data_IF_272534509520
#
_entry.id   IF_272534509520
#
_cell.length_a   1.000
_cell.length_b   1.000
_cell.length_c   1.000
_cell.angle_alpha   90.00
_cell.angle_beta   90.00
_cell.angle_gamma   90.00
#
_symmetry.space_group_name_H-M   'P 1'
#
loop_
_entity.id
_entity.type
_entity.pdbx_description
1 polymer ?
#
# COMPACT_ATOMS: atom_id res chain seq x y z
N UNK A 1 -0.22 -27.21 -3.88
CA UNK A 1 0.50 -25.95 -4.49
C UNK A 1 1.11 -26.16 -5.90
N UNK A 2 2.35 -27.08 -5.63
CA UNK A 2 2.99 -27.55 -6.65
C UNK A 2 2.17 -28.08 -8.04
N UNK A 3 0.96 -29.42 -8.18
CA UNK A 3 0.20 -29.46 -8.69
C UNK A 3 -0.14 -28.72 -9.56
N UNK A 4 -0.77 -27.30 -9.00
CA UNK A 4 -1.80 -26.60 -9.52
C UNK A 4 -0.55 -25.94 -10.36
N UNK A 5 0.82 -25.16 -10.57
CA UNK A 5 1.33 -24.60 -10.96
C UNK A 5 2.00 -25.51 -11.73
N UNK A 6 2.41 -26.69 -12.05
CA UNK A 6 2.75 -27.76 -13.07
C UNK A 6 1.86 -27.69 -14.14
N UNK A 7 0.31 -27.65 -13.21
CA UNK A 7 -0.97 -27.63 -14.73
C UNK A 7 -1.47 -26.04 -15.03
N UNK A 8 -0.89 -24.88 -14.93
CA UNK A 8 -0.64 -23.60 -15.10
C UNK A 8 0.26 -23.70 -16.48
N UNK A 9 2.10 -24.13 -15.90
CA UNK A 9 2.83 -23.97 -16.92
C UNK A 9 2.37 -25.07 -18.06
N UNK A 10 1.96 -26.14 -18.35
CA UNK A 10 1.34 -26.69 -19.38
C UNK A 10 0.26 -26.11 -20.29
N UNK A 11 -0.65 -25.38 -19.66
CA UNK A 11 -1.71 -24.31 -20.43
C UNK A 11 -1.07 -23.62 -20.84
N UNK A 12 -0.14 -22.85 -20.09
CA UNK A 12 0.65 -21.35 -20.87
C UNK A 12 1.34 -21.79 -22.35
N UNK A 13 2.35 -23.32 -21.98
CA UNK A 13 2.96 -23.65 -23.09
C UNK A 13 2.36 -24.12 -24.10
N UNK A 14 1.02 -24.53 -23.80
CA UNK A 14 0.06 -24.81 -24.91
C UNK A 14 -0.74 -23.63 -25.51
N UNK A 15 -0.79 -22.47 -24.77
CA UNK A 15 -1.26 -21.20 -25.80
C UNK A 15 -0.10 -20.34 -26.65
N UNK A 16 1.12 -20.59 -25.88
CA UNK A 16 2.16 -19.73 -26.49
C UNK A 16 3.11 -20.61 -27.48
N UNK A 17 2.69 -21.65 -27.58
CA UNK A 17 3.46 -22.40 -28.74
C UNK A 17 4.72 -22.72 -28.96
N UNK A 18 5.62 -22.48 -27.82
CA UNK A 18 7.10 -22.02 -27.27
C UNK A 18 7.27 -22.70 -26.10
N UNK A 19 8.88 -23.24 -25.81
CA UNK A 19 9.24 -23.46 -25.15
C UNK A 19 9.59 -22.21 -23.66
N UNK A 20 8.45 -22.84 -23.19
CA UNK A 20 8.06 -21.93 -21.35
C UNK A 20 9.22 -22.75 -20.68
N UNK A 21 10.15 -21.99 -19.88
CA UNK A 21 10.65 -22.96 -19.04
C UNK A 21 10.07 -21.71 -17.37
N UNK A 22 9.88 -22.97 -16.43
CA UNK A 22 9.75 -22.13 -15.02
C UNK A 22 10.84 -21.98 -14.38
N UNK A 23 11.15 -20.71 -14.31
CA UNK A 23 12.57 -20.54 -13.44
C UNK A 23 12.41 -20.32 -12.09
N UNK A 24 11.04 -20.44 -11.26
CA UNK A 24 10.63 -20.64 -10.00
C UNK A 24 9.15 -20.63 -9.30
N UNK A 25 9.14 -21.37 -8.38
CA UNK A 25 7.40 -21.41 -7.88
C UNK A 25 7.49 -20.18 -6.76
N UNK A 26 6.87 -19.26 -6.73
CA UNK A 26 6.72 -18.18 -4.92
C UNK A 26 5.70 -19.21 -4.88
N UNK A 27 5.28 -19.50 -3.25
CA UNK A 27 4.34 -19.74 -2.63
C UNK A 27 4.06 -19.35 -0.86
N UNK A 28 3.05 -18.94 -0.71
CA UNK A 28 2.74 -18.09 0.41
C UNK A 28 1.75 -19.11 1.24
N UNK A 29 2.40 -20.63 1.54
CA UNK A 29 1.54 -21.40 1.84
C UNK A 29 1.17 -21.45 3.14
N UNK A 30 -0.39 -21.20 4.00
CA UNK A 30 -1.34 -20.80 4.71
C UNK A 30 -1.38 -19.67 4.94
N UNK A 31 -0.66 -18.66 4.52
CA UNK A 31 -1.39 -17.50 4.10
C UNK A 31 -2.46 -16.53 3.77
N UNK A 32 -3.00 -15.79 3.92
CA UNK A 32 -4.29 -15.14 3.16
C UNK A 32 -3.97 -13.78 2.58
N UNK A 33 -4.58 -14.22 1.18
CA UNK A 33 -4.62 -12.79 0.10
C UNK A 33 -4.20 -11.53 0.48
N UNK A 34 -5.13 -12.22 1.61
CA UNK A 34 -5.56 -10.50 2.34
C UNK A 34 -5.02 -9.56 3.71
N UNK A 35 -3.71 -10.56 3.49
CA UNK A 35 -2.26 -10.08 4.41
C UNK A 35 -1.87 -9.19 3.41
N UNK A 36 -1.00 -8.25 3.24
CA UNK A 36 -0.09 -7.46 3.24
C UNK A 36 1.26 -7.65 2.75
N UNK A 37 1.71 -7.20 1.77
CA UNK A 37 2.87 -7.84 1.27
C UNK A 37 4.65 -8.17 2.15
N UNK A 38 4.18 -7.58 3.46
CA UNK A 38 4.95 -7.85 4.80
C UNK A 38 5.07 -8.65 5.39
N UNK A 39 3.86 -9.41 5.06
CA UNK A 39 3.58 -10.89 5.50
C UNK A 39 3.30 -11.87 4.59
N UNK A 40 4.12 -11.68 2.94
CA UNK A 40 3.88 -12.68 2.28
C UNK A 40 5.04 -12.50 1.30
N UNK A 41 5.86 -13.75 2.08
CA UNK A 41 7.52 -13.80 1.87
C UNK A 41 8.07 -14.18 0.74
N UNK A 42 6.52 -15.43 -0.02
CA UNK A 42 6.61 -15.29 -1.31
C UNK A 42 6.49 -14.50 -2.45
N UNK A 43 5.38 -13.61 -1.81
CA UNK A 43 5.16 -12.47 -3.13
C UNK A 43 6.13 -11.13 -3.15
N UNK A 44 6.81 -11.27 -1.81
CA UNK A 44 7.93 -10.43 -1.67
C UNK A 44 9.16 -10.71 -2.35
N UNK A 45 9.71 -11.95 -2.54
CA UNK A 45 10.50 -12.77 -2.79
C UNK A 45 9.79 -12.56 -5.22
N UNK A 46 9.21 -13.08 -5.38
CA UNK A 46 8.58 -13.06 -6.56
C UNK A 46 8.07 -11.35 -7.06
N UNK A 47 8.51 -10.39 -6.32
CA UNK A 47 8.41 -8.90 -6.69
C UNK A 47 9.82 -8.36 -7.01
N UNK A 48 10.93 -9.23 -6.21
CA UNK A 48 11.55 -8.81 -6.26
C UNK A 48 12.68 -9.20 -7.65
N UNK A 49 12.39 -10.42 -7.87
CA UNK A 49 13.04 -11.49 -9.01
C UNK A 49 12.30 -10.38 -9.79
N UNK A 50 11.04 -9.66 -10.46
CA UNK A 50 10.60 -9.03 -11.18
C UNK A 50 11.61 -7.63 -11.34
N UNK A 51 11.81 -7.24 -10.21
CA UNK A 51 12.67 -5.59 -10.29
C UNK A 51 13.94 -6.55 -10.66
N UNK A 52 14.64 -7.40 -10.54
CA UNK A 52 15.89 -7.65 -11.02
C UNK A 52 15.64 -8.50 -12.58
N UNK A 53 14.46 -8.31 -13.18
CA UNK A 53 14.28 -8.51 -14.51
C UNK A 53 14.45 -10.37 -14.49
N UNK A 54 14.52 -11.65 -13.96
CA UNK A 54 15.18 -12.74 -13.78
C UNK A 54 13.81 -13.68 -14.95
N UNK A 55 12.69 -13.25 -15.53
CA UNK A 55 12.08 -13.99 -16.03
C UNK A 55 10.93 -12.48 -16.88
N UNK A 56 10.27 -13.23 -17.55
CA UNK A 56 9.52 -12.79 -18.53
C UNK A 56 8.00 -12.50 -18.19
N UNK A 57 7.85 -13.65 -17.58
CA UNK A 57 5.98 -13.57 -17.13
C UNK A 57 6.11 -14.11 -15.85
N UNK A 58 5.20 -13.56 -15.22
CA UNK A 58 4.91 -14.36 -14.06
C UNK A 58 2.87 -14.98 -14.25
N UNK A 59 2.85 -16.14 -13.85
CA UNK A 59 1.70 -16.64 -13.49
C UNK A 59 1.15 -16.66 -12.47
N UNK A 60 -0.49 -16.18 -12.28
CA UNK A 60 -0.68 -17.22 -11.20
C UNK A 60 -1.87 -17.64 -11.63
N UNK A 61 -2.54 -18.33 -10.53
CA UNK A 61 -3.75 -19.13 -10.56
C UNK A 61 -5.21 -18.43 -10.66
N UNK A 62 -5.21 -17.07 -9.87
CA UNK A 62 -6.38 -15.61 -9.43
C UNK A 62 -5.76 -14.69 -8.90
N UNK A 63 -6.42 -13.57 -9.64
CA UNK A 63 -6.13 -12.44 -9.02
C UNK A 63 -5.92 -11.86 -7.24
N UNK A 64 -6.79 -13.21 -6.51
CA UNK A 64 -6.73 -12.99 -5.11
C UNK A 64 -5.12 -13.50 -4.54
N UNK A 65 -4.19 -14.14 -5.47
CA UNK A 65 -2.98 -14.75 -5.16
C UNK A 65 -2.49 -13.10 -5.21
N UNK A 66 -2.43 -12.73 -5.81
CA UNK A 66 -1.62 -11.39 -5.99
C UNK A 66 -1.58 -10.25 -5.20
N UNK A 67 -3.17 -9.65 -5.36
CA UNK A 67 -3.40 -8.45 -4.36
C UNK A 67 -4.89 -8.96 -3.54
N UNK A 68 -4.78 -8.48 -2.66
CA UNK A 68 -6.43 -8.04 -1.37
C UNK A 68 -6.98 -6.97 -1.62
N UNK A 69 -6.74 -6.47 -2.19
CA UNK A 69 -7.83 -5.23 -3.31
C UNK A 69 -7.32 -5.30 -4.81
N UNK A 70 -8.46 -4.56 -5.53
CA UNK A 70 -7.90 -3.50 -6.63
C UNK A 70 -7.05 -2.76 -6.81
N UNK A 71 -6.71 -2.26 -5.73
CA UNK A 71 -5.80 -1.02 -5.55
C UNK A 71 -4.24 -1.77 -5.57
N UNK A 72 -4.35 -2.48 -4.71
CA UNK A 72 -2.85 -3.53 -4.45
C UNK A 72 -2.78 -4.44 -5.69
N UNK A 73 -3.30 -4.93 -6.54
CA UNK A 73 -3.56 -5.56 -7.97
C UNK A 73 -2.67 -5.24 -8.85
N UNK A 74 -3.71 -3.53 -8.91
CA UNK A 74 -3.21 -2.99 -9.81
C UNK A 74 -1.77 -2.22 -9.74
N UNK A 75 -1.23 -2.09 -8.45
CA UNK A 75 0.12 -1.68 -8.23
C UNK A 75 1.06 -2.71 -8.62
N UNK A 76 1.03 -3.61 -8.68
CA UNK A 76 1.58 -4.95 -9.18
C UNK A 76 1.34 -5.24 -10.16
N UNK A 77 0.25 -5.05 -11.13
CA UNK A 77 0.45 -4.70 -12.32
C UNK A 77 1.03 -4.25 -12.85
N UNK A 78 0.90 -2.95 -12.28
CA UNK A 78 2.00 -1.86 -13.24
C UNK A 78 3.49 -2.08 -12.93
N UNK A 79 4.00 -2.58 -11.92
CA UNK A 79 5.12 -2.63 -11.55
C UNK A 79 5.25 -3.66 -12.61
N UNK A 80 4.86 -4.90 -12.70
CA UNK A 80 5.21 -5.38 -13.73
C UNK A 80 5.23 -5.01 -15.25
N UNK A 81 4.66 -4.34 -15.99
CA UNK A 81 4.04 -3.49 -17.01
C UNK A 81 5.47 -3.01 -17.18
N UNK A 82 5.93 -2.26 -15.84
CA UNK A 82 7.00 -0.86 -15.77
C UNK A 82 8.46 -2.04 -16.14
N UNK A 83 8.28 -2.87 -15.82
CA UNK A 83 9.42 -3.85 -16.17
C UNK A 83 9.39 -4.47 -17.38
N UNK A 84 8.28 -4.61 -18.24
CA UNK A 84 8.01 -5.68 -19.35
C UNK A 84 8.22 -6.87 -19.00
N UNK A 85 7.50 -7.50 -18.38
CA UNK A 85 7.17 -8.66 -17.72
C UNK A 85 5.58 -8.51 -17.57
N UNK A 86 4.91 -9.85 -18.43
CA UNK A 86 3.84 -10.25 -18.70
C UNK A 86 3.01 -11.09 -17.49
N UNK A 87 1.81 -10.69 -17.60
CA UNK A 87 1.00 -11.31 -16.58
C UNK A 87 0.03 -12.50 -17.20
N UNK A 88 -0.10 -13.47 -16.93
CA UNK A 88 -1.34 -14.85 -17.14
C UNK A 88 -1.77 -14.97 -15.86
N UNK A 89 -3.15 -14.60 -16.18
CA UNK A 89 -4.36 -15.14 -14.29
C UNK A 89 -4.87 -16.47 -15.27
N UNK A 90 -5.01 -17.27 -14.77
CA UNK A 90 -5.70 -18.89 -15.13
C UNK A 90 -7.33 -18.59 -14.83
N UNK A 91 -7.69 -17.74 -13.71
CA UNK A 91 -8.96 -18.22 -13.70
C UNK A 91 -9.99 -16.81 -14.00
N UNK A 92 -8.79 -15.83 -14.41
CA UNK A 92 -9.55 -15.18 -15.33
C UNK A 92 -9.64 -14.66 -16.85
N UNK A 93 -8.67 -15.76 -17.10
CA UNK A 93 -8.58 -15.49 -18.73
C UNK A 93 -7.56 -14.75 -19.26
N UNK A 94 -6.65 -13.70 -18.16
CA UNK A 94 -6.16 -12.72 -18.50
C UNK A 94 -4.69 -13.20 -18.83
N UNK A 95 -4.59 -12.71 -20.33
CA UNK A 95 -3.23 -12.79 -20.55
C UNK A 95 -2.15 -11.71 -21.30
N UNK A 96 -1.52 -10.96 -20.42
CA UNK A 96 -1.01 -9.09 -21.21
C UNK A 96 -0.17 -9.63 -22.14
N UNK A 97 0.51 -11.04 -22.77
CA UNK A 97 1.71 -11.03 -24.02
C UNK A 97 0.49 -10.53 -24.73
N UNK A 98 -0.99 -10.85 -25.09
CA UNK A 98 -1.80 -10.65 -25.67
C UNK A 98 -2.14 -9.14 -25.82
N UNK A 99 -2.99 -8.64 -27.23
CA UNK A 99 -3.30 -7.13 -27.37
C UNK A 99 -4.93 -7.17 -26.45
N UNK A 100 -5.24 -7.86 -26.53
CA UNK A 100 -6.52 -7.95 -25.82
C UNK A 100 -6.34 -7.91 -24.44
N UNK A 101 -5.68 -8.90 -24.03
CA UNK A 101 -5.23 -8.73 -22.38
C UNK A 101 -4.69 -7.60 -22.23
N UNK A 102 -3.33 -6.46 -23.01
CA UNK A 102 -3.35 -5.60 -22.65
C UNK A 102 -4.37 -4.59 -22.67
N UNK A 103 -5.07 -4.65 -23.49
CA UNK A 103 -6.28 -2.98 -24.01
C UNK A 103 -7.51 -3.67 -22.16
N UNK A 104 -7.26 -5.20 -21.51
CA UNK A 104 -8.34 -5.00 -20.61
C UNK A 104 -7.27 -4.80 -19.04
N UNK A 105 -6.38 -4.64 -19.53
CA UNK A 105 -5.27 -4.06 -18.24
C UNK A 105 -5.24 -2.91 -18.75
N UNK A 106 -5.39 -2.03 -19.29
CA UNK A 106 -5.23 -0.45 -19.20
C UNK A 106 -6.64 -0.15 -19.11
N UNK A 107 -7.98 -0.67 -19.27
CA UNK A 107 -9.39 -0.67 -18.54
C UNK A 107 -9.08 -0.81 -17.26
N UNK A 108 -8.79 -1.71 -16.83
CA UNK A 108 -8.79 -2.02 -15.29
C UNK A 108 -7.64 -0.66 -14.69
N UNK A 109 -6.38 -0.47 -14.90
CA UNK A 109 -5.95 0.80 -14.74
C UNK A 109 -6.94 1.92 -14.58
N UNK A 110 -7.77 2.20 -15.60
CA UNK A 110 -8.52 3.84 -15.82
C UNK A 110 -9.87 3.36 -14.82
N UNK A 111 -10.73 2.01 -14.61
CA UNK A 111 -11.13 2.16 -12.92
C UNK A 111 -11.41 2.01 -11.56
N UNK A 112 -9.84 1.57 -11.92
CA UNK A 112 -9.06 1.79 -9.86
C UNK A 112 -9.12 3.29 -9.88
N UNK A 113 -8.40 4.05 -10.93
CA UNK A 113 -8.26 5.91 -10.54
C UNK A 113 -9.46 6.22 -10.71
N UNK A 114 -10.63 5.95 -10.99
CA UNK A 114 -12.23 6.32 -10.77
C UNK A 114 -12.39 5.94 -9.52
N UNK A 115 -12.32 4.79 -9.08
CA UNK A 115 -12.54 4.21 -7.87
C UNK A 115 -11.76 5.00 -6.41
N UNK A 116 -10.66 5.29 -6.91
CA UNK A 116 -10.02 6.44 -5.83
C UNK A 116 -10.59 7.94 -5.89
N UNK A 117 -10.72 8.54 -7.23
CA UNK A 117 -11.32 9.31 -7.53
C UNK A 117 -12.77 9.46 -6.61
N UNK A 118 -13.69 8.70 -6.50
CA UNK A 118 -14.68 9.05 -5.85
C UNK A 118 -14.54 8.32 -4.36
N UNK A 119 -13.69 7.56 -3.84
CA UNK A 119 -13.05 7.77 -2.67
C UNK A 119 -12.72 8.95 -1.70
N UNK A 120 -11.82 9.15 -2.62
CA UNK A 120 -11.02 10.74 -2.08
C UNK A 120 -12.50 11.71 -2.10
N UNK A 121 -13.35 11.99 -3.34
CA UNK A 121 -14.53 12.28 -3.15
C UNK A 121 -15.45 12.62 -1.60
N UNK A 122 -15.48 11.08 -1.42
CA UNK A 122 -16.43 10.96 -0.60
C UNK A 122 -15.37 11.31 1.42
N UNK A 123 -14.00 10.55 0.95
CA UNK A 123 -13.73 11.81 2.42
C UNK A 123 -13.31 13.08 2.16
N UNK A 124 -13.32 13.92 1.49
CA UNK A 124 -13.65 15.57 1.07
C UNK A 124 -14.53 16.14 1.88
N UNK A 125 -16.23 15.22 1.10
CA UNK A 125 -17.19 15.39 1.72
C UNK A 125 -17.71 14.98 3.36
N UNK A 126 -16.93 14.38 3.56
CA UNK A 126 -16.96 13.92 4.85
C UNK A 126 -16.50 14.76 5.83
N UNK A 127 -14.90 15.36 5.16
CA UNK A 127 -14.48 16.40 5.78
C UNK A 127 -14.81 17.55 6.21
N UNK A 128 -15.59 17.91 4.75
CA UNK A 128 -16.26 19.21 4.84
C UNK A 128 -17.69 19.27 5.68
N UNK A 129 -18.54 18.14 5.46
CA UNK A 129 -19.46 17.89 6.72
C UNK A 129 -19.15 18.25 8.54
N UNK A 130 -17.76 17.51 8.17
CA UNK A 130 -16.99 17.53 9.99
C UNK A 130 -17.17 18.91 10.11
N UNK A 131 -16.04 19.87 9.35
CA UNK A 131 -15.86 21.13 9.89
C UNK A 131 -16.90 22.16 9.94
N UNK A 132 -18.09 21.92 9.48
CA UNK A 132 -19.15 22.49 9.13
C UNK A 132 -20.01 22.13 9.99
N UNK A 133 -20.37 21.55 11.06
CA UNK A 133 -20.26 21.14 12.54
C UNK A 133 -19.83 21.47 13.54
N UNK A 134 -18.13 22.19 13.43
CA UNK A 134 -17.37 22.74 14.09
C UNK A 134 -16.62 21.90 14.73
N UNK A 135 -16.29 20.50 14.11
CA UNK A 135 -15.46 19.32 14.63
C UNK A 135 -14.14 19.50 14.18
N UNK A 136 -12.88 19.94 15.26
CA UNK A 136 -11.48 20.21 14.78
C UNK A 136 -11.45 19.18 14.88
N UNK A 137 -10.77 18.99 13.22
CA UNK A 137 -9.95 18.16 12.40
C UNK A 137 -8.44 17.90 12.78
N UNK A 138 -7.97 17.13 12.92
CA UNK A 138 -6.67 16.34 13.25
C UNK A 138 -6.09 16.20 14.45
N UNK A 139 -5.14 16.18 14.93
CA UNK A 139 -4.86 15.32 16.32
C UNK A 139 -5.25 16.54 17.02
N UNK A 140 -5.64 15.44 18.40
CA UNK A 140 -6.45 16.22 19.04
C UNK A 140 -5.47 17.33 20.24
N UNK A 141 -5.67 18.60 20.73
CA UNK A 141 -4.92 19.14 21.30
C UNK A 141 -4.40 18.59 22.69
N UNK A 142 -3.52 19.28 23.10
CA UNK A 142 -3.12 18.88 24.44
C UNK A 142 -3.59 19.53 25.69
N UNK A 143 -4.19 19.12 26.25
CA UNK A 143 -5.01 19.10 27.92
C UNK A 143 -4.68 20.62 28.33
N UNK A 144 -5.09 21.98 28.84
CA UNK A 144 -4.20 22.96 29.36
C UNK A 144 -4.03 21.82 30.47
N UNK A 145 -4.01 21.73 31.09
CA UNK A 145 -3.55 21.28 32.14
C UNK A 145 -2.01 20.93 32.09
N UNK A 146 -1.67 20.23 31.11
CA UNK A 146 0.12 19.60 30.36
C UNK A 146 0.42 21.20 29.82
N UNK A 147 -0.42 21.62 29.17
CA UNK A 147 0.14 22.77 28.68
C UNK A 147 0.63 24.15 29.88
N UNK A 148 0.03 23.77 30.71
CA UNK A 148 0.46 24.52 32.14
C UNK A 148 1.77 24.29 32.34
N UNK A 149 1.58 22.96 32.91
CA UNK A 149 3.06 22.22 33.11
C UNK A 149 3.93 22.42 32.56
N UNK A 150 3.99 22.40 30.91
CA UNK A 150 5.05 22.63 29.94
C UNK A 150 5.41 23.96 30.20
N UNK A 151 4.47 24.98 30.80
CA UNK A 151 5.18 26.36 30.74
C UNK A 151 5.66 26.73 32.52
N UNK A 152 5.53 26.01 33.55
CA UNK A 152 5.90 25.87 34.43
C UNK A 152 7.36 24.96 34.46
N UNK A 153 7.57 24.13 34.40
CA UNK A 153 8.82 23.36 33.76
C UNK A 153 9.58 23.87 32.93
N UNK A 154 9.08 24.95 31.82
CA UNK A 154 10.13 25.75 31.51
C UNK A 154 10.51 26.97 32.11
N UNK A 155 9.74 27.54 32.66
CA UNK A 155 10.30 28.76 33.33
C UNK A 155 11.23 28.65 35.04
N UNK A 156 11.22 26.80 35.28
CA UNK A 156 12.02 26.46 36.26
C UNK A 156 13.44 26.16 35.40
N UNK A 157 13.81 26.42 34.24
CA UNK A 157 14.96 26.52 33.39
C UNK A 157 15.27 24.77 32.68
N UNK A 158 14.10 23.93 32.54
CA UNK A 158 14.43 22.44 32.40
C UNK A 158 14.11 22.56 30.76
N UNK A 159 15.19 22.18 30.05
CA UNK A 159 15.25 21.72 28.82
C UNK A 159 14.14 20.93 27.96
N UNK A 160 13.65 21.31 26.90
CA UNK A 160 12.65 20.74 26.03
C UNK A 160 12.47 18.93 25.80
N UNK A 161 13.65 18.72 26.19
CA UNK A 161 13.81 16.92 25.52
C UNK A 161 13.35 16.12 27.11
N UNK A 162 13.53 17.24 27.80
CA UNK A 162 13.61 16.95 29.69
C UNK A 162 12.18 16.56 29.86
N UNK A 163 11.35 17.86 29.06
CA UNK A 163 10.24 17.97 29.84
C UNK A 163 9.02 17.62 29.14
N UNK A 164 9.54 17.24 27.40
CA UNK A 164 9.02 15.97 26.72
C UNK A 164 9.01 14.43 27.47
N UNK A 165 10.27 14.39 28.02
CA UNK A 165 10.25 12.95 28.96
C UNK A 165 9.51 12.62 30.24
N UNK A 166 9.74 13.87 30.95
CA UNK A 166 9.11 14.18 32.01
C UNK A 166 7.65 14.05 32.03
N UNK A 167 6.82 14.41 30.73
CA UNK A 167 5.86 14.68 30.47
C UNK A 167 5.26 13.19 29.64
N UNK A 168 5.87 12.49 29.12
CA UNK A 168 5.50 11.52 28.40
C UNK A 168 4.74 12.14 27.28
N UNK A 169 5.69 13.35 26.80
CA UNK A 169 5.18 13.59 25.11
C UNK A 169 6.18 14.07 24.27
N UNK A 170 5.33 13.98 22.62
CA UNK A 170 6.60 14.30 22.19
C UNK A 170 7.41 16.40 22.26
N UNK A 171 8.28 15.95 21.79
CA UNK A 171 9.11 17.69 21.64
C UNK A 171 8.93 18.54 21.05
N UNK A 172 8.04 18.20 19.85
CA UNK A 172 7.09 19.41 19.02
C UNK A 172 6.28 19.43 19.51
N UNK A 173 5.44 18.80 20.26
CA UNK A 173 4.08 19.29 21.81
C UNK A 173 4.87 20.34 22.13
N UNK A 174 5.93 19.98 23.08
CA UNK A 174 6.58 21.06 23.95
C UNK A 174 6.76 22.37 22.92
N UNK A 175 7.85 22.46 22.29
CA UNK A 175 7.91 23.49 21.09
C UNK A 175 6.73 24.84 20.70
N UNK A 176 5.80 23.33 20.51
CA UNK A 176 4.41 24.41 19.94
C UNK A 176 4.03 25.20 20.97
N UNK A 177 3.78 24.34 22.36
CA UNK A 177 3.01 25.24 23.51
C UNK A 177 4.10 26.45 24.04
N UNK A 178 5.43 26.33 23.69
CA UNK A 178 6.30 27.45 23.77
C UNK A 178 5.91 28.74 22.72
N UNK A 179 5.60 28.32 21.34
CA UNK A 179 5.97 28.98 20.20
C UNK A 179 4.35 29.93 20.70
N UNK A 180 3.64 29.22 20.91
CA UNK A 180 2.07 30.02 21.34
C UNK A 180 2.12 31.51 21.81
N UNK A 181 2.96 30.81 23.39
CA UNK A 181 3.10 31.32 24.38
C UNK A 181 3.96 33.35 23.79
N UNK A 182 5.01 32.59 23.06
CA UNK A 182 5.53 34.24 22.60
C UNK A 182 4.61 35.18 21.58
N UNK A 183 3.77 34.63 20.73
CA UNK A 183 3.14 35.52 19.90
C UNK A 183 1.68 36.30 20.67
N UNK A 184 1.51 36.11 21.86
CA UNK A 184 0.58 36.55 22.93
C UNK A 184 1.40 37.81 23.90
N UNK A 185 2.20 38.69 23.49
CA UNK A 185 2.57 39.91 23.98
C UNK A 185 2.23 40.93 23.13
#
# INVERSE_FOLDING_TARGET
ALKKATALVHEIQGRLGGYLSCSGVYEDAGISGAKGRDKRPGLDAMLKAVNAREFDMVAAWSVDRLGRSLTDLLGILQGLHDKGVDLFLHQQGLDTSTAAGKAMFQMLGVFAEFERGIIRERVNAGLARAKAKGTKLGRRTVKPAIEARIRELKASGMGILKIGRTLGIGTSVVQRVMLTSAVGV
#
